data_IF_835093572259
#
_entry.id   IF_835093572259
#
_cell.length_a   1.000
_cell.length_b   1.000
_cell.length_c   1.000
_cell.angle_alpha   90.00
_cell.angle_beta   90.00
_cell.angle_gamma   90.00
#
_symmetry.space_group_name_H-M   'P 1'
#
loop_
_entity.id
_entity.type
_entity.pdbx_description
1 polymer ?
#
# COMPACT_ATOMS: atom_id res chain seq x y z
N UNK A 1 -4.43 -12.13 -13.38
CA UNK A 1 -5.68 -12.61 -13.20
C UNK A 1 -7.21 -11.85 -13.03
N UNK A 2 -7.26 -10.79 -12.11
CA UNK A 2 -8.02 -9.62 -12.38
C UNK A 2 -8.58 -9.05 -13.74
N UNK A 3 -7.65 -8.67 -14.59
CA UNK A 3 -8.12 -7.67 -15.39
C UNK A 3 -9.17 -9.09 -16.40
N UNK A 4 -8.48 -10.18 -16.78
CA UNK A 4 -9.16 -10.90 -17.42
C UNK A 4 -10.61 -11.31 -17.20
N UNK A 5 -10.61 -11.44 -15.44
CA UNK A 5 -12.11 -11.51 -14.89
C UNK A 5 -12.64 -10.61 -14.94
N UNK A 6 -12.65 -9.25 -14.61
CA UNK A 6 -13.44 -8.55 -14.86
C UNK A 6 -13.86 -8.32 -16.21
N UNK A 7 -12.57 -8.25 -17.28
CA UNK A 7 -13.88 -8.31 -18.70
C UNK A 7 -14.90 -9.70 -18.84
N UNK A 8 -14.21 -10.50 -18.60
CA UNK A 8 -15.34 -11.72 -19.13
C UNK A 8 -16.48 -11.39 -18.20
N UNK A 9 -16.14 -11.13 -16.81
CA UNK A 9 -17.80 -10.24 -16.45
C UNK A 9 -18.55 -9.79 -16.99
N UNK A 10 -17.79 -8.49 -17.57
CA UNK A 10 -18.49 -7.43 -18.04
C UNK A 10 -18.87 -7.65 -19.61
N UNK A 11 -18.17 -8.97 -20.17
CA UNK A 11 -18.76 -9.36 -21.25
C UNK A 11 -20.03 -9.78 -20.97
N UNK A 12 -19.72 -10.94 -19.73
CA UNK A 12 -21.40 -12.02 -19.39
C UNK A 12 -22.83 -10.97 -19.03
N UNK A 13 -22.32 -9.78 -18.38
CA UNK A 13 -23.17 -8.38 -18.34
C UNK A 13 -23.66 -8.06 -19.35
N UNK A 14 -23.09 -8.50 -21.01
CA UNK A 14 -23.97 -7.38 -21.54
C UNK A 14 -25.48 -8.88 -22.31
N UNK A 15 -25.62 -10.26 -21.78
CA UNK A 15 -26.64 -11.28 -21.90
C UNK A 15 -27.70 -10.89 -21.36
N UNK A 16 -27.80 -10.05 -19.56
CA UNK A 16 -28.84 -9.34 -19.18
C UNK A 16 -29.46 -8.73 -19.66
N UNK A 17 -30.79 -8.97 -19.94
CA UNK A 17 -31.92 -8.45 -20.69
C UNK A 17 -32.25 -6.81 -20.20
N UNK A 18 -32.10 -6.76 -18.92
CA UNK A 18 -32.45 -5.43 -18.33
C UNK A 18 -31.16 -4.44 -18.03
N UNK A 19 -31.76 -3.53 -18.55
CA UNK A 19 -30.41 -1.57 -18.77
C UNK A 19 -30.06 -1.51 -17.14
N UNK A 20 -31.21 -1.42 -16.36
CA UNK A 20 -31.13 -1.17 -15.03
C UNK A 20 -30.02 -1.75 -13.79
N UNK A 21 -30.23 -3.65 -14.36
CA UNK A 21 -29.43 -4.75 -13.67
C UNK A 21 -28.05 -4.59 -14.31
N UNK A 22 -27.86 -4.41 -15.45
CA UNK A 22 -26.65 -4.45 -16.18
C UNK A 22 -25.88 -3.48 -15.20
N UNK A 23 -26.45 -1.74 -15.73
CA UNK A 23 -25.49 -0.57 -14.75
C UNK A 23 -25.49 -1.01 -13.36
N UNK A 24 -25.98 -1.60 -12.44
CA UNK A 24 -26.08 -2.05 -11.39
C UNK A 24 -24.89 -2.84 -11.20
N UNK A 25 -24.64 -3.92 -11.95
CA UNK A 25 -23.53 -4.74 -11.53
C UNK A 25 -22.66 -4.15 -11.81
N UNK A 26 -22.18 -3.46 -13.44
CA UNK A 26 -20.78 -2.53 -13.52
C UNK A 26 -20.36 -1.80 -12.95
N UNK A 27 -21.77 -0.92 -11.93
CA UNK A 27 -21.04 -0.12 -11.12
C UNK A 27 -20.47 -0.39 -9.48
N UNK A 28 -22.03 -1.70 -8.90
CA UNK A 28 -21.56 -2.21 -7.57
C UNK A 28 -20.74 -3.35 -7.61
N UNK A 29 -20.04 -4.17 -8.34
CA UNK A 29 -19.49 -5.91 -8.68
C UNK A 29 -18.46 -4.73 -9.76
N UNK A 30 -18.19 -4.64 -10.91
CA UNK A 30 -17.44 -4.11 -11.56
C UNK A 30 -16.29 -2.97 -11.36
N UNK A 31 -17.07 -1.94 -10.38
CA UNK A 31 -16.40 -0.60 -10.02
C UNK A 31 -16.28 0.27 -11.24
N UNK A 32 -16.53 -0.05 -12.37
CA UNK A 32 -16.73 0.66 -13.20
C UNK A 32 -15.56 0.72 -14.11
N UNK A 33 -15.08 -0.08 -13.64
CA UNK A 33 -13.26 -0.28 -13.93
C UNK A 33 -13.01 -0.16 -15.44
N UNK A 34 -13.78 -0.46 -16.34
CA UNK A 34 -13.55 0.05 -17.91
C UNK A 34 -13.87 1.54 -18.13
N UNK A 35 -14.70 2.39 -17.54
CA UNK A 35 -15.08 3.68 -17.91
C UNK A 35 -13.49 4.48 -16.95
N UNK A 36 -13.08 3.87 -15.59
CA UNK A 36 -11.57 4.23 -15.12
C UNK A 36 -10.72 4.18 -15.88
N UNK A 37 -10.05 2.80 -16.67
CA UNK A 37 -9.75 2.34 -17.43
C UNK A 37 -9.21 3.53 -18.80
N UNK A 38 -11.08 3.61 -19.77
CA UNK A 38 -10.78 4.69 -20.61
C UNK A 38 -10.31 5.61 -20.05
N UNK A 39 -10.87 6.61 -19.55
CA UNK A 39 -10.27 7.81 -18.40
C UNK A 39 -9.25 8.41 -18.24
N UNK A 40 -8.10 6.84 -18.02
CA UNK A 40 -6.33 6.54 -17.60
C UNK A 40 -6.16 7.05 -19.11
N UNK A 41 -6.68 5.62 -19.71
CA UNK A 41 -5.74 5.74 -21.34
C UNK A 41 -5.63 7.08 -22.00
N UNK A 42 -7.06 8.12 -21.66
CA UNK A 42 -6.82 8.85 -22.79
C UNK A 42 -6.04 10.31 -21.89
N UNK A 43 -5.77 10.57 -20.58
CA UNK A 43 -4.99 11.13 -19.65
C UNK A 43 -3.55 11.02 -20.19
N UNK A 44 -3.58 9.73 -20.36
CA UNK A 44 -1.64 9.22 -20.23
C UNK A 44 -1.42 8.65 -21.65
N UNK A 45 -1.51 9.89 -22.76
CA UNK A 45 -1.51 8.83 -24.28
C UNK A 45 -0.34 9.00 -24.67
N UNK A 46 0.85 9.46 -23.37
CA UNK A 46 1.95 8.67 -24.00
C UNK A 46 2.71 7.36 -23.37
N UNK A 47 1.62 6.70 -22.61
CA UNK A 47 2.03 5.78 -22.39
C UNK A 47 1.25 4.63 -23.32
N UNK A 48 1.69 3.24 -23.33
CA UNK A 48 1.51 2.29 -24.29
C UNK A 48 0.70 1.06 -23.84
N UNK A 49 0.30 1.53 -22.67
CA UNK A 49 -0.76 0.22 -21.85
C UNK A 49 -0.93 -1.01 -22.83
N UNK A 50 0.20 -1.50 -23.03
CA UNK A 50 0.71 -2.75 -23.88
C UNK A 50 0.30 -4.07 -22.87
N UNK A 51 0.70 -3.90 -21.35
CA UNK A 51 0.86 -4.57 -20.30
C UNK A 51 -0.06 -4.29 -19.45
N UNK A 52 -1.11 -4.64 -19.03
CA UNK A 52 -1.85 -4.12 -17.94
C UNK A 52 -2.85 -5.57 -17.21
N UNK A 53 -1.83 -5.05 -15.62
CA UNK A 53 -2.58 -5.88 -14.45
C UNK A 53 -3.32 -4.82 -13.80
N UNK A 54 -4.55 -5.93 -13.63
CA UNK A 54 -5.50 -4.57 -12.56
C UNK A 54 -4.85 -5.52 -11.44
N UNK A 55 -5.30 -4.96 -9.82
CA UNK A 55 -5.32 -5.23 -9.00
C UNK A 55 -6.57 -4.71 -8.06
N UNK A 56 -6.95 -5.01 -7.04
CA UNK A 56 -8.12 -4.73 -6.53
C UNK A 56 -7.40 -5.25 -4.80
N UNK A 57 -7.57 -3.40 -4.07
CA UNK A 57 -7.72 -3.82 -2.60
C UNK A 57 -9.08 -3.40 -1.72
N UNK A 58 -8.82 -2.86 -0.57
CA UNK A 58 -9.78 -2.70 0.24
C UNK A 58 -10.93 -1.76 -0.67
N UNK A 59 -10.48 -0.41 -0.26
CA UNK A 59 -11.64 0.63 -0.95
C UNK A 59 -10.90 1.20 -2.50
N UNK A 60 -9.68 0.60 -3.35
CA UNK A 60 -9.17 0.88 -4.56
C UNK A 60 -9.05 -0.09 -5.28
N UNK A 61 -9.51 0.14 -6.37
CA UNK A 61 -8.58 -0.55 -7.65
C UNK A 61 -7.34 -0.01 -7.93
N UNK A 62 -6.75 -0.66 -8.98
CA UNK A 62 -5.65 -0.24 -9.73
C UNK A 62 -4.92 -0.67 -10.60
N UNK A 63 -4.31 -0.15 -11.82
CA UNK A 63 -3.82 -0.27 -12.91
C UNK A 63 -2.19 -0.60 -12.74
N UNK A 64 -1.60 -1.81 -12.80
CA UNK A 64 -0.30 -2.02 -13.01
C UNK A 64 0.29 -2.00 -14.66
N UNK A 65 0.81 -0.72 -15.30
CA UNK A 65 0.82 -0.37 -16.47
C UNK A 65 2.32 -0.26 -16.62
N UNK A 66 2.63 -1.33 -17.68
CA UNK A 66 3.41 -1.68 -18.64
C UNK A 66 4.70 -2.24 -17.43
N UNK A 67 4.89 -2.83 -15.97
CA UNK A 67 5.57 -2.97 -15.22
C UNK A 67 6.36 -1.73 -14.94
N UNK A 68 5.31 -0.70 -15.60
CA UNK A 68 6.26 1.13 -14.74
C UNK A 68 5.87 1.54 -14.21
N UNK A 69 4.27 1.96 -14.21
CA UNK A 69 3.59 2.70 -13.21
C UNK A 69 2.30 2.19 -12.70
N UNK A 70 2.46 2.42 -11.19
CA UNK A 70 0.91 1.80 -10.72
C UNK A 70 -0.26 3.15 -10.63
N UNK A 71 -1.42 2.47 -11.41
CA UNK A 71 -2.53 3.60 -11.34
C UNK A 71 -3.24 3.36 -9.92
N UNK A 72 -3.86 4.01 -9.09
CA UNK A 72 -4.59 3.42 -7.94
C UNK A 72 -5.62 4.75 -7.74
N UNK A 73 -7.34 4.21 -8.00
CA UNK A 73 -7.77 5.09 -7.77
C UNK A 73 -9.28 4.24 -6.77
N UNK A 74 -10.16 5.15 -6.40
CA UNK A 74 -11.22 4.51 -4.79
C UNK A 74 -11.97 3.76 -5.99
N UNK A 75 -12.92 2.82 -6.05
CA UNK A 75 -13.68 1.26 -6.39
C UNK A 75 -14.63 2.46 -6.59
N UNK A 76 -15.21 3.55 -5.81
CA UNK A 76 -16.79 4.07 -5.76
C UNK A 76 -16.18 5.36 -6.35
N UNK A 77 -16.73 6.24 -7.39
CA UNK A 77 -16.27 7.55 -7.55
C UNK A 77 -17.71 8.32 -5.93
N UNK A 78 -16.78 8.89 -5.29
CA UNK A 78 -17.38 10.03 -3.90
C UNK A 78 -17.13 11.27 -4.51
N UNK A 79 -17.70 12.04 -5.16
CA UNK A 79 -17.87 13.62 -5.58
C UNK A 79 -17.81 14.36 -3.85
N UNK A 80 -18.35 13.67 -3.00
CA UNK A 80 -18.49 14.26 -1.92
C UNK A 80 -17.08 14.44 -1.20
N UNK A 81 -15.68 13.85 -1.25
CA UNK A 81 -14.68 13.93 -0.46
C UNK A 81 -13.94 14.70 -0.87
N UNK A 82 -13.11 15.49 0.50
CA UNK A 82 -12.74 16.61 0.14
C UNK A 82 -11.29 16.07 -0.58
N UNK A 83 -11.05 16.88 -1.57
CA UNK A 83 -9.22 16.91 -1.89
C UNK A 83 -8.04 16.92 -1.08
N UNK A 84 -8.37 16.96 0.04
CA UNK A 84 -7.52 17.30 1.32
C UNK A 84 -7.33 15.59 1.20
N UNK A 85 -8.10 14.77 1.76
CA UNK A 85 -8.29 13.49 1.91
C UNK A 85 -7.55 12.58 0.81
N UNK A 86 -8.07 13.52 -0.64
CA UNK A 86 -7.37 12.70 -1.81
C UNK A 86 -5.56 12.79 -1.68
N UNK A 87 -5.29 14.62 -0.81
CA UNK A 87 -3.65 15.05 -0.63
C UNK A 87 -3.18 14.10 0.36
N UNK A 88 -3.76 13.55 1.28
CA UNK A 88 -3.28 13.03 2.68
C UNK A 88 -1.19 11.87 2.48
N UNK A 89 -2.23 10.79 1.88
CA UNK A 89 -2.05 9.84 1.61
C UNK A 89 -0.14 10.56 0.72
N UNK A 90 -0.24 11.41 -0.36
CA UNK A 90 0.66 12.13 -0.75
C UNK A 90 1.82 13.00 0.14
N UNK A 91 0.85 13.70 1.12
CA UNK A 91 1.66 14.38 2.23
C UNK A 91 2.71 13.81 2.53
N UNK A 92 1.51 12.22 3.39
CA UNK A 92 2.66 11.56 4.04
C UNK A 92 3.69 10.98 3.35
N UNK A 93 3.60 10.15 2.13
CA UNK A 93 4.58 9.93 1.16
C UNK A 93 5.74 10.77 1.07
N UNK A 94 5.57 12.04 0.39
CA UNK A 94 6.15 12.93 0.28
C UNK A 94 7.41 13.08 1.78
N UNK A 95 6.68 13.38 2.87
CA UNK A 95 7.21 13.70 4.19
C UNK A 95 8.63 12.56 4.27
N UNK A 96 7.78 11.33 4.32
CA UNK A 96 9.05 10.41 4.60
C UNK A 96 9.76 9.70 3.50
N UNK A 97 9.72 10.54 2.18
CA UNK A 97 10.58 10.07 1.42
C UNK A 97 11.82 9.92 1.46
N UNK A 98 12.65 10.83 2.24
CA UNK A 98 13.89 10.76 2.12
C UNK A 98 14.73 10.23 4.33
N UNK A 99 13.36 10.07 4.70
CA UNK A 99 13.57 9.69 6.14
C UNK A 99 13.72 8.09 5.65
N UNK A 100 12.59 7.39 5.53
CA UNK A 100 12.48 6.36 5.12
C UNK A 100 14.18 5.07 4.75
N UNK A 101 14.55 4.42 5.26
CA UNK A 101 15.56 3.54 4.68
C UNK A 101 15.15 2.79 3.54
N UNK A 102 13.68 2.39 3.52
CA UNK A 102 12.80 1.56 2.29
C UNK A 102 12.30 2.15 1.60
N UNK A 103 12.42 2.25 0.27
CA UNK A 103 11.91 2.74 -0.97
C UNK A 103 10.21 3.16 -0.64
N UNK A 104 9.56 4.04 -0.82
CA UNK A 104 7.89 4.56 -0.31
C UNK A 104 7.86 5.11 -1.76
N UNK A 105 6.41 5.18 -2.22
CA UNK A 105 6.11 5.18 -3.32
C UNK A 105 5.67 6.70 -3.61
N UNK A 106 6.41 7.21 -4.53
CA UNK A 106 6.26 9.00 -4.97
C UNK A 106 5.16 9.18 -5.44
N UNK A 107 3.94 9.66 -4.79
CA UNK A 107 2.82 9.71 -5.49
C UNK A 107 2.43 10.95 -6.10
N UNK A 108 2.06 10.59 -7.55
CA UNK A 108 1.78 11.75 -8.35
C UNK A 108 0.28 11.89 -8.84
N UNK A 109 -0.11 12.70 -8.27
CA UNK A 109 -2.20 13.32 -8.80
C UNK A 109 -2.18 13.23 -10.18
N UNK A 110 -3.08 12.50 -10.71
CA UNK A 110 -3.21 12.43 -12.22
C UNK A 110 -5.15 12.69 -12.08
N UNK A 111 -5.50 13.79 -12.73
CA UNK A 111 -6.96 14.01 -12.92
C UNK A 111 -7.13 13.30 -14.55
N UNK A 112 -8.13 12.40 -14.27
CA UNK A 112 -8.58 11.96 -15.48
C UNK A 112 -9.91 11.30 -15.47
N UNK A 113 -10.49 12.64 -16.36
CA UNK A 113 -12.13 12.82 -16.41
C UNK A 113 -12.69 13.33 -14.98
N UNK A 114 -13.42 12.48 -14.39
CA UNK A 114 -13.98 12.78 -12.99
C UNK A 114 -13.25 12.00 -12.21
N UNK A 115 -12.40 11.22 -12.80
CA UNK A 115 -11.45 10.04 -11.34
C UNK A 115 -10.32 10.61 -10.89
N UNK A 116 -10.26 10.52 -10.14
CA UNK A 116 -8.36 10.92 -9.49
C UNK A 116 -7.69 9.91 -9.16
N UNK A 117 -6.73 9.67 -9.93
CA UNK A 117 -5.59 8.74 -9.77
C UNK A 117 -4.05 8.99 -8.65
N UNK A 118 -3.90 7.97 -8.18
CA UNK A 118 -2.64 8.35 -7.39
C UNK A 118 -1.61 7.21 -8.42
N UNK A 119 -0.59 8.12 -9.00
CA UNK A 119 0.65 7.55 -9.77
C UNK A 119 2.06 7.27 -9.35
N UNK A 120 2.04 6.18 -8.91
CA UNK A 120 3.43 6.09 -8.99
C UNK A 120 4.39 4.99 -9.60
N UNK A 121 5.88 4.83 -9.46
CA UNK A 121 6.53 3.99 -9.89
C UNK A 121 6.51 2.89 -9.29
N UNK A 122 6.33 1.69 -10.05
CA UNK A 122 5.92 0.25 -10.18
C UNK A 122 6.80 -0.09 -8.95
N UNK A 123 6.91 -0.41 -7.68
CA UNK A 123 8.17 -1.74 -7.30
C UNK A 123 8.07 -2.99 -7.53
N UNK A 124 9.08 -3.55 -8.12
CA UNK A 124 9.20 -4.66 -8.16
C UNK A 124 9.21 -5.72 -7.30
N UNK A 125 8.37 -6.75 -7.36
CA UNK A 125 8.46 -7.85 -5.75
C UNK A 125 7.43 -8.69 -5.64
N UNK A 126 7.52 -9.25 -4.83
CA UNK A 126 6.08 -9.80 -4.22
C UNK A 126 6.39 -9.38 -2.56
N UNK A 127 4.78 -9.19 -2.42
CA UNK A 127 4.48 -9.19 -0.82
C UNK A 127 4.80 -9.92 -0.04
N UNK A 128 5.11 -9.68 0.99
CA UNK A 128 5.99 -10.74 2.11
C UNK A 128 5.16 -11.62 2.44
N UNK A 129 3.84 -11.13 2.84
CA UNK A 129 2.78 -12.20 3.39
C UNK A 129 2.45 -13.14 2.72
N UNK A 130 2.45 -13.04 1.30
CA UNK A 130 2.35 -13.99 -0.15
C UNK A 130 3.59 -15.23 0.10
N UNK A 131 4.69 -14.91 0.26
CA UNK A 131 5.93 -15.81 0.25
C UNK A 131 5.50 -17.04 1.29
N UNK A 132 6.32 -18.27 1.10
CA UNK A 132 5.85 -19.49 2.22
C UNK A 132 6.29 -18.71 4.00
N UNK A 133 5.86 -19.80 4.54
CA UNK A 133 6.64 -19.43 5.72
C UNK A 133 8.21 -19.96 5.92
N UNK A 134 8.35 -20.89 5.27
CA UNK A 134 9.88 -21.63 5.43
C UNK A 134 10.73 -20.33 4.45
N UNK A 135 10.25 -20.12 3.59
CA UNK A 135 11.07 -18.52 2.78
C UNK A 135 11.04 -17.08 3.86
N UNK A 136 9.98 -16.96 4.25
CA UNK A 136 10.37 -15.60 5.32
C UNK A 136 11.46 -16.23 6.78
N UNK A 137 10.83 -17.17 7.47
CA UNK A 137 11.99 -17.88 8.30
C UNK A 137 13.41 -18.59 7.95
N UNK A 138 13.36 -18.53 6.78
CA UNK A 138 15.15 -18.26 6.18
C UNK A 138 16.12 -16.80 6.16
N UNK A 139 14.80 -15.71 5.73
CA UNK A 139 15.13 -14.38 5.69
C UNK A 139 14.76 -13.80 6.61
N UNK A 140 14.42 -14.17 7.94
CA UNK A 140 14.20 -13.13 9.03
C UNK A 140 14.58 -12.25 9.64
N UNK A 141 16.13 -12.74 9.50
CA UNK A 141 17.09 -12.15 9.98
C UNK A 141 17.42 -10.55 9.10
N UNK A 142 17.64 -10.84 7.86
CA UNK A 142 17.95 -10.11 6.97
C UNK A 142 16.55 -9.28 6.84
N UNK A 143 15.09 -9.44 6.78
CA UNK A 143 14.19 -9.05 6.76
C UNK A 143 13.68 -7.87 8.29
N UNK A 144 13.99 -8.84 9.27
CA UNK A 144 13.29 -8.33 10.55
C UNK A 144 14.32 -6.84 11.12
N UNK A 145 15.53 -7.16 10.45
CA UNK A 145 16.64 -5.79 10.58
C UNK A 145 16.50 -4.86 9.94
N UNK A 146 15.98 -4.51 8.62
CA UNK A 146 15.17 -3.78 7.43
C UNK A 146 13.88 -2.92 8.17
N UNK A 147 13.32 -4.43 8.77
CA UNK A 147 12.10 -3.55 8.95
C UNK A 147 11.84 -3.08 10.25
N UNK A 148 13.30 -2.91 11.68
CA UNK A 148 13.34 -2.93 12.45
C UNK A 148 13.74 -1.16 11.72
N UNK A 149 15.23 -0.92 11.09
CA UNK A 149 15.39 0.26 10.70
C UNK A 149 14.27 0.88 10.01
N UNK A 150 13.47 0.63 9.36
CA UNK A 150 12.59 1.27 9.12
C UNK A 150 11.15 1.97 10.10
N UNK A 151 10.80 1.22 10.60
CA UNK A 151 10.18 1.41 12.03
C UNK A 151 10.85 2.65 13.02
N UNK A 152 12.29 2.50 13.12
CA UNK A 152 12.88 3.24 13.64
C UNK A 152 13.13 4.60 13.70
N UNK A 153 13.06 4.91 11.86
CA UNK A 153 13.16 5.88 11.07
C UNK A 153 12.16 6.60 11.02
N UNK A 154 10.94 5.98 11.12
CA UNK A 154 9.74 6.44 10.94
C UNK A 154 8.95 6.68 12.32
N UNK A 155 8.78 6.04 12.89
CA UNK A 155 8.42 6.28 14.08
C UNK A 155 8.67 7.64 15.24
N UNK A 156 10.13 7.63 14.94
CA UNK A 156 10.73 8.45 15.41
C UNK A 156 10.80 10.60 14.75
N UNK A 157 10.64 10.04 13.77
CA UNK A 157 10.82 11.43 12.43
C UNK A 157 9.81 12.20 12.94
N UNK A 158 9.64 13.42 13.04
CA UNK A 158 8.99 14.78 13.20
C UNK A 158 8.59 15.72 11.86
N UNK A 159 8.88 15.14 10.90
CA UNK A 159 8.37 16.23 9.86
C UNK A 159 7.38 17.18 9.82
N UNK A 160 8.15 18.57 9.91
CA UNK A 160 7.26 19.75 9.88
C UNK A 160 5.85 19.61 8.87
N UNK A 161 5.74 18.98 7.94
CA UNK A 161 5.00 19.31 6.33
C UNK A 161 3.73 18.44 7.21
N UNK A 162 3.86 17.53 8.04
CA UNK A 162 2.62 16.75 8.01
C UNK A 162 2.26 16.95 9.82
N UNK A 163 3.07 17.71 10.59
CA UNK A 163 2.98 18.20 12.12
C UNK A 163 0.84 18.12 12.12
N UNK A 164 0.43 18.75 11.27
CA UNK A 164 -1.37 19.08 11.02
C UNK A 164 -1.99 17.48 11.80
N UNK A 165 -1.07 16.46 10.81
CA UNK A 165 -1.87 15.15 10.69
C UNK A 165 -1.70 13.99 12.03
N UNK A 166 -0.61 14.59 13.29
CA UNK A 166 -0.88 14.27 14.34
C UNK A 166 -2.09 14.42 15.00
N UNK A 167 -2.48 13.18 15.58
CA UNK A 167 -4.05 13.48 16.06
C UNK A 167 -3.97 12.20 17.11
N UNK A 168 -4.48 12.48 17.92
CA UNK A 168 -4.77 11.62 18.94
C UNK A 168 -3.41 11.37 20.03
N UNK A 169 -3.45 10.89 21.33
CA UNK A 169 -2.71 10.27 21.24
C UNK A 169 -1.77 9.03 20.58
N UNK A 170 -0.44 8.94 20.89
CA UNK A 170 0.87 8.47 20.31
C UNK A 170 1.86 8.70 20.53
N UNK A 171 2.73 7.95 20.76
CA UNK A 171 4.49 8.19 20.39
C UNK A 171 4.91 8.60 19.14
N UNK A 172 4.41 8.14 18.15
CA UNK A 172 5.42 8.35 17.15
C UNK A 172 4.47 7.87 15.88
N UNK A 173 4.62 8.28 14.51
CA UNK A 173 4.20 7.65 13.16
C UNK A 173 4.67 6.37 12.91
N UNK A 174 3.23 5.70 12.40
CA UNK A 174 3.16 4.54 11.79
C UNK A 174 2.85 4.50 10.87
N UNK A 175 2.89 2.78 9.87
CA UNK A 175 2.63 2.77 8.60
C UNK A 175 0.66 2.52 8.94
N UNK A 176 0.94 1.62 10.34
CA UNK A 176 -0.41 1.50 10.19
C UNK A 176 -1.13 -0.04 9.52
N UNK A 177 -0.60 -0.46 8.45
CA UNK A 177 -1.08 -1.44 7.48
C UNK A 177 0.06 -2.07 7.03
N UNK A 178 1.43 -2.53 7.60
CA UNK A 178 2.17 -3.05 6.98
C UNK A 178 2.39 -4.05 6.71
N UNK A 179 1.74 -4.83 7.12
CA UNK A 179 2.00 -6.50 7.13
C UNK A 179 1.62 -6.93 5.65
N UNK A 180 0.93 -5.93 4.88
CA UNK A 180 0.36 -6.64 3.52
C UNK A 180 1.35 -6.20 2.56
N UNK A 181 2.06 -5.18 2.97
CA UNK A 181 2.78 -3.83 1.67
C UNK A 181 3.90 -3.94 2.53
N UNK A 182 4.24 -4.91 2.54
CA UNK A 182 6.16 -5.17 2.33
C UNK A 182 6.21 -6.13 1.12
N UNK A 183 7.23 -4.92 0.23
CA UNK A 183 7.41 -5.64 -1.28
C UNK A 183 8.53 -6.07 -1.05
N UNK A 184 9.39 -7.74 -1.62
CA UNK A 184 10.69 -8.04 -1.06
C UNK A 184 10.30 -8.12 -2.62
N UNK A 185 11.93 -8.02 -3.04
CA UNK A 185 12.82 -8.54 -4.66
C UNK A 185 13.20 -9.66 -3.98
N UNK A 186 12.81 -10.80 -5.17
CA UNK A 186 12.93 -11.95 -4.83
C UNK A 186 14.39 -12.74 -5.50
N UNK A 187 15.20 -11.42 -5.99
CA UNK A 187 16.18 -12.07 -6.75
C UNK A 187 17.07 -11.56 -5.52
N UNK A 188 17.18 -10.38 -5.17
CA UNK A 188 17.74 -9.90 -3.84
C UNK A 188 17.80 -10.02 -2.66
N UNK A 189 16.71 -11.01 -2.32
CA UNK A 189 16.26 -11.12 -1.23
C UNK A 189 16.35 -9.94 -0.16
N UNK A 190 16.10 -9.09 -0.56
CA UNK A 190 16.54 -7.68 0.44
C UNK A 190 14.48 -7.07 0.54
N UNK A 191 14.37 -6.00 1.22
CA UNK A 191 12.79 -5.63 1.60
C UNK A 191 13.07 -4.10 0.16
N UNK A 192 12.12 -4.53 -0.76
CA UNK A 192 12.38 -3.37 -2.10
C UNK A 192 11.57 -2.09 -1.64
N UNK A 193 10.88 -1.84 -0.77
CA UNK A 193 9.78 -1.25 -0.63
C UNK A 193 8.33 -1.37 0.62
N UNK A 194 7.57 -0.17 0.63
CA UNK A 194 6.51 0.08 1.54
C UNK A 194 5.44 0.52 0.82
N UNK A 195 4.68 0.09 0.60
CA UNK A 195 3.23 0.45 -0.19
C UNK A 195 1.78 0.82 0.36
N UNK A 196 1.41 1.70 -0.12
CA UNK A 196 -0.39 1.41 0.36
C UNK A 196 -0.23 2.64 1.98
N UNK A 197 -0.06 3.55 2.38
CA UNK A 197 0.13 4.44 3.14
C UNK A 197 -1.25 5.31 3.30
N UNK A 198 -2.32 4.66 3.08
CA UNK A 198 -3.45 5.22 3.16
C UNK A 198 -3.67 5.06 5.10
N UNK A 199 -3.10 4.44 5.65
CA UNK A 199 -3.52 4.25 6.83
C UNK A 199 -2.42 4.85 7.79
N UNK A 200 -1.40 5.34 7.33
CA UNK A 200 -0.67 6.04 7.82
C UNK A 200 -0.54 6.85 8.85
N UNK A 201 -0.15 6.99 10.07
CA UNK A 201 -0.82 8.30 11.02
C UNK A 201 -0.21 8.16 12.32
N UNK A 202 -0.12 8.88 13.38
CA UNK A 202 0.34 8.97 14.71
C UNK A 202 -0.27 8.02 15.63
N UNK A 203 0.67 7.17 15.99
CA UNK A 203 0.27 6.22 17.09
C UNK A 203 0.85 5.37 18.25
N UNK A 204 1.03 4.55 18.44
CA UNK A 204 1.81 3.59 19.47
C UNK A 204 2.35 2.61 18.71
N UNK A 205 4.13 2.33 19.32
CA UNK A 205 5.03 2.08 18.55
C UNK A 205 4.63 -0.08 18.62
N UNK A 206 3.57 -0.20 20.15
CA UNK A 206 3.35 -1.62 20.04
C UNK A 206 1.92 -1.67 18.88
N UNK A 207 1.26 -0.76 18.86
CA UNK A 207 0.35 -0.79 17.83
C UNK A 207 1.12 -1.25 16.21
N UNK A 208 2.36 -0.78 15.78
CA UNK A 208 2.99 -0.72 14.59
C UNK A 208 3.43 -2.32 14.85
N UNK A 209 4.23 -2.53 15.58
CA UNK A 209 4.88 -3.78 15.75
C UNK A 209 3.88 -4.71 15.60
N UNK A 210 2.63 -4.94 16.59
CA UNK A 210 1.28 -5.73 15.85
C UNK A 210 0.86 -6.20 14.55
N UNK A 211 0.93 -4.85 13.70
CA UNK A 211 0.69 -4.83 12.71
C UNK A 211 1.45 -5.02 11.63
N UNK A 212 2.87 -5.50 12.44
CA UNK A 212 4.08 -5.96 11.43
C UNK A 212 3.16 -7.84 11.06
N UNK A 213 2.53 -8.73 11.82
CA UNK A 213 1.89 -10.04 11.86
C UNK A 213 0.78 -9.86 11.69
N UNK A 214 0.07 -8.93 12.16
CA UNK A 214 -1.44 -9.48 12.81
C UNK A 214 -2.58 -9.75 11.28
N UNK A 215 -2.12 -9.95 9.96
CA UNK A 215 -3.12 -10.00 8.96
C UNK A 215 -2.49 -11.28 8.28
N UNK A 216 -1.46 -11.87 8.53
CA UNK A 216 -1.05 -12.88 7.84
C UNK A 216 -0.23 -13.96 8.53
N UNK A 217 -0.98 -15.31 8.69
CA UNK A 217 -0.43 -16.57 9.66
C UNK A 217 1.23 -17.16 9.01
N UNK A 218 1.25 -16.29 7.85
CA UNK A 218 2.46 -17.22 7.16
C UNK A 218 3.90 -15.99 8.03
N UNK A 219 3.21 -14.47 8.74
CA UNK A 219 4.39 -14.23 9.29
C UNK A 219 4.04 -14.39 10.29
N UNK A 220 3.18 -14.31 10.90
CA UNK A 220 3.45 -14.86 12.37
C UNK A 220 4.16 -15.81 12.94
N UNK A 221 3.55 -17.03 11.89
CA UNK A 221 4.74 -18.40 12.25
C UNK A 221 6.16 -18.75 12.29
N UNK A 222 6.62 -17.35 10.98
CA UNK A 222 8.05 -17.45 11.07
C UNK A 222 8.80 -16.57 11.84
N UNK A 223 8.53 -16.09 13.05
CA UNK A 223 9.37 -15.97 14.49
C UNK A 223 10.17 -14.33 13.50
N UNK A 224 9.41 -13.81 12.18
CA UNK A 224 9.94 -12.49 11.97
C UNK A 224 9.66 -11.31 13.15
N UNK A 225 8.59 -11.45 13.98
CA UNK A 225 8.74 -10.35 14.92
C UNK A 225 9.72 -10.44 15.78
N UNK A 226 10.22 -11.63 16.29
CA UNK A 226 11.07 -11.87 16.93
C UNK A 226 12.70 -10.55 17.26
N UNK A 227 12.64 -11.10 15.92
CA UNK A 227 14.00 -10.57 14.84
C UNK A 227 13.52 -8.65 15.11
N UNK A 228 12.50 -8.33 14.46
CA UNK A 228 12.16 -6.93 14.25
C UNK A 228 12.52 -6.29 15.60
N UNK A 229 11.61 -6.97 16.95
CA UNK A 229 11.99 -6.26 17.91
C UNK A 229 13.01 -6.46 18.87
N UNK A 230 13.99 -7.18 18.55
CA UNK A 230 15.34 -7.52 19.23
C UNK A 230 16.28 -6.35 18.26
N UNK A 231 15.92 -6.31 16.88
CA UNK A 231 16.60 -5.83 16.25
C UNK A 231 16.64 -3.65 16.57
N UNK A 232 15.01 -3.75 16.65
CA UNK A 232 14.95 -2.33 17.47
C UNK A 232 15.61 -1.83 18.35
N UNK A 233 14.92 -3.00 19.52
CA UNK A 233 15.68 -2.90 20.91
C UNK A 233 17.17 -2.08 21.03
N UNK A 234 18.24 -2.98 20.17
CA UNK A 234 19.51 -2.84 19.76
C UNK A 234 19.62 -1.07 19.30
N UNK A 235 18.68 -0.45 18.51
CA UNK A 235 18.90 0.33 18.05
C UNK A 235 18.32 1.86 18.68
N UNK A 236 17.76 1.13 19.92
CA UNK A 236 16.87 2.10 20.93
C UNK A 236 17.16 1.38 22.46
N UNK A 237 17.90 1.70 22.55
CA UNK A 237 18.66 0.88 23.93
C UNK A 237 18.39 1.32 25.37
N UNK A 238 17.36 2.76 25.72
CA UNK A 238 17.13 3.50 26.64
C UNK A 238 15.10 3.56 26.75
N UNK A 239 14.92 3.27 25.62
CA UNK A 239 13.27 2.73 25.25
C UNK A 239 12.88 1.18 26.18
N UNK A 240 14.25 0.34 25.93
CA UNK A 240 14.06 -0.88 26.45
C UNK A 240 13.61 -1.31 27.86
N UNK A 241 14.38 -0.97 28.91
CA UNK A 241 13.89 -1.04 30.13
C UNK A 241 12.85 0.01 30.55
N UNK A 242 12.58 0.27 30.17
CA UNK A 242 11.26 1.12 30.85
C UNK A 242 9.49 0.19 30.87
N UNK A 243 9.76 -0.44 29.59
CA UNK A 243 8.81 -1.96 29.09
C UNK A 243 8.48 -2.90 30.37
N UNK A 244 10.16 -2.86 31.04
CA UNK A 244 10.08 -4.59 31.50
C UNK A 244 10.03 -4.24 33.27
N UNK A 245 9.12 -3.42 33.78
CA UNK A 245 8.55 -3.03 35.10
C UNK A 245 6.92 -2.81 34.96
#
# INVERSE_FOLDING_TARGET
MWKLFFEICDILVCFIPDRNVRHRIRHKRLFDWRDKYRALRAAQPELRFTHVKMIKGGWNIGFIVDNKYVFKTRKFLDTSVPAERIMREKRITDAFEHISPLAIPKIEIVHAGQYVFYKYNFIRGHNMNKLPTRTIARNRELWGRQLAEFITAVHHARPAEIRDLQRGAGDGWNHNDICNNIIVDTRTMRVAGLIDWEYAGWGTLETEFNNCTAFSSHMRASGIMDVIRREYAKMNPTESSESAQ
#
